data_IF_357012484759
#
_entry.id   IF_357012484759
#
_cell.length_a   1.000
_cell.length_b   1.000
_cell.length_c   1.000
_cell.angle_alpha   90.00
_cell.angle_beta   90.00
_cell.angle_gamma   90.00
#
_symmetry.space_group_name_H-M   'P 1'
#
loop_
_entity.id
_entity.type
_entity.pdbx_description
1 polymer ?
#
# COMPACT_ATOMS: atom_id res chain seq x y z
N UNK A 1 0.01 -33.97 2.87
CA UNK A 1 -1.13 -32.49 2.84
C UNK A 1 -0.07 -31.59 1.87
N UNK A 2 -0.29 -30.84 0.81
CA UNK A 2 0.55 -29.51 0.69
C UNK A 2 0.03 -28.61 1.72
N UNK A 3 1.22 -27.66 2.22
CA UNK A 3 0.98 -27.06 3.30
C UNK A 3 0.64 -25.83 2.44
N UNK A 4 -0.90 -25.61 2.69
CA UNK A 4 -1.76 -24.52 2.29
C UNK A 4 -1.47 -23.05 2.73
N UNK A 5 -1.29 -22.23 2.24
CA UNK A 5 -0.51 -20.73 3.01
C UNK A 5 -1.91 -20.37 3.01
N UNK A 6 -1.91 -19.36 3.78
CA UNK A 6 -2.70 -18.13 4.57
C UNK A 6 -3.10 -17.05 3.10
N UNK A 7 -4.45 -16.91 2.83
CA UNK A 7 -4.64 -16.12 1.53
C UNK A 7 -4.17 -14.55 2.11
N UNK A 8 -3.13 -13.59 0.76
CA UNK A 8 -2.39 -12.87 1.66
C UNK A 8 -3.31 -11.83 0.88
N UNK A 9 -4.30 -12.06 -0.06
CA UNK A 9 -4.79 -10.71 -0.92
C UNK A 9 -5.91 -9.97 0.24
N UNK A 10 -6.28 -10.37 0.92
CA UNK A 10 -7.41 -9.32 1.64
C UNK A 10 -5.78 -8.22 2.77
N UNK A 11 -4.99 -8.76 3.12
CA UNK A 11 -3.85 -7.47 3.41
C UNK A 11 -3.42 -6.58 2.29
N UNK A 12 -3.24 -6.97 1.46
CA UNK A 12 -2.90 -6.24 -0.02
C UNK A 12 -4.05 -5.47 -0.26
N UNK A 13 -5.28 -5.73 -0.20
CA UNK A 13 -6.35 -4.77 -0.54
C UNK A 13 -6.64 -3.83 0.44
N UNK A 14 -6.64 -4.02 1.70
CA UNK A 14 -6.72 -3.67 3.24
C UNK A 14 -5.91 -2.40 3.26
N UNK A 15 -4.68 -2.71 3.21
CA UNK A 15 -3.56 -1.67 2.52
C UNK A 15 -3.70 -0.85 1.60
N UNK A 16 -3.96 -1.14 0.74
CA UNK A 16 -3.83 -0.16 -0.53
C UNK A 16 -5.57 0.80 -0.30
N UNK A 17 -6.71 0.26 -0.33
CA UNK A 17 -7.73 0.59 0.40
C UNK A 17 -7.66 1.84 1.29
N UNK A 18 -7.12 1.58 2.28
CA UNK A 18 -7.66 2.52 3.07
C UNK A 18 -6.32 3.90 3.03
N UNK A 19 -5.24 3.62 2.46
CA UNK A 19 -4.15 4.40 2.13
C UNK A 19 -4.59 5.31 1.30
N UNK A 20 -5.47 4.67 0.17
CA UNK A 20 -5.92 5.25 -1.01
C UNK A 20 -7.22 6.23 -0.86
N UNK A 21 -7.89 6.10 0.50
CA UNK A 21 -9.07 6.97 1.40
C UNK A 21 -8.46 7.61 1.95
N UNK A 22 -7.27 7.79 2.73
CA UNK A 22 -6.95 8.46 3.55
C UNK A 22 -6.06 10.11 2.17
N UNK A 23 -5.68 9.08 1.48
CA UNK A 23 -5.11 10.13 0.67
C UNK A 23 -6.22 11.14 0.22
N UNK A 24 -6.97 10.53 -0.75
CA UNK A 24 -8.28 10.90 -1.56
C UNK A 24 -9.15 11.94 -0.78
N UNK A 25 -9.45 12.05 0.94
CA UNK A 25 -9.77 13.03 1.88
C UNK A 25 -9.33 14.42 1.50
N UNK A 26 -8.10 14.13 1.68
CA UNK A 26 -6.92 15.09 0.87
C UNK A 26 -7.10 16.09 -0.02
N UNK A 27 -6.98 15.01 -1.29
CA UNK A 27 -7.20 15.51 -2.43
C UNK A 27 -8.71 15.93 -2.60
N UNK A 28 -9.61 15.51 -2.15
CA UNK A 28 -10.99 16.01 -2.42
C UNK A 28 -11.31 17.74 -1.43
N UNK A 29 -9.99 18.29 -0.68
CA UNK A 29 -10.68 18.98 0.01
C UNK A 29 -11.12 19.14 1.14
N UNK A 30 -11.50 17.50 1.41
CA UNK A 30 -12.56 17.29 2.87
C UNK A 30 -11.80 17.90 4.19
N UNK A 31 -10.36 17.71 4.55
CA UNK A 31 -8.99 18.03 5.20
C UNK A 31 -8.17 19.28 4.17
N UNK A 32 -7.82 20.13 5.11
CA UNK A 32 -6.58 20.58 4.53
C UNK A 32 -5.46 20.16 3.80
N UNK A 33 -4.81 20.56 3.14
CA UNK A 33 -3.32 20.07 2.18
C UNK A 33 -2.40 19.99 2.82
N UNK A 34 -2.24 20.21 4.16
CA UNK A 34 -0.92 20.49 4.91
C UNK A 34 -1.03 19.22 6.02
N UNK A 35 -2.17 18.60 5.46
CA UNK A 35 -2.68 16.84 6.72
C UNK A 35 -1.87 15.80 5.82
N UNK A 36 -1.48 15.93 4.35
CA UNK A 36 -0.99 15.05 3.60
C UNK A 36 0.11 14.33 4.68
N UNK A 37 0.79 14.49 5.75
CA UNK A 37 1.46 13.96 6.60
C UNK A 37 1.37 13.11 6.58
N UNK A 38 -0.41 12.87 7.19
CA UNK A 38 -1.33 11.87 7.68
C UNK A 38 -1.24 10.94 6.51
N UNK A 39 -0.85 10.54 5.91
CA UNK A 39 -0.79 9.95 4.81
C UNK A 39 0.44 9.17 4.89
N UNK A 40 1.26 9.58 5.33
CA UNK A 40 2.60 9.10 4.96
C UNK A 40 3.39 7.92 5.52
N UNK A 41 3.02 7.67 6.98
CA UNK A 41 2.75 6.15 7.66
C UNK A 41 1.93 5.23 7.01
N UNK A 42 0.54 5.69 6.37
CA UNK A 42 0.32 4.74 5.56
C UNK A 42 1.09 4.53 4.72
N UNK A 43 1.31 5.09 3.85
CA UNK A 43 2.28 5.02 3.16
C UNK A 43 3.55 4.30 2.53
N UNK A 44 4.15 4.05 3.86
CA UNK A 44 5.30 3.60 4.30
C UNK A 44 5.22 1.93 4.57
N UNK A 45 4.08 2.31 5.29
CA UNK A 45 3.95 0.74 6.04
C UNK A 45 2.59 -0.13 5.84
N UNK A 46 1.51 0.57 5.72
CA UNK A 46 0.40 -0.34 5.09
C UNK A 46 0.23 -0.66 3.57
N UNK A 47 -0.36 0.69 3.03
CA UNK A 47 0.02 0.55 1.73
C UNK A 47 1.41 0.68 0.76
N UNK A 48 2.53 0.56 1.71
CA UNK A 48 3.62 0.02 1.49
C UNK A 48 4.53 -0.94 1.60
N UNK A 49 4.72 -1.39 2.26
CA UNK A 49 5.54 -2.70 3.14
C UNK A 49 4.32 -3.40 3.12
N UNK A 50 3.61 -3.66 4.02
CA UNK A 50 2.61 -4.71 4.01
C UNK A 50 2.34 -5.24 3.06
N UNK A 51 1.87 -4.31 2.18
CA UNK A 51 0.90 -4.27 0.56
C UNK A 51 2.30 -4.90 -0.15
N UNK A 52 3.11 -4.40 -0.33
CA UNK A 52 4.83 -4.50 -0.59
C UNK A 52 4.54 -6.86 -0.89
N UNK A 53 4.67 -6.60 1.20
CA UNK A 53 4.60 -7.97 1.76
C UNK A 53 3.64 -9.20 1.16
N UNK A 54 2.97 -8.29 0.95
CA UNK A 54 1.53 -9.71 0.56
C UNK A 54 1.43 -10.02 -1.14
N UNK A 55 2.26 -9.09 -1.44
CA UNK A 55 2.50 -9.30 -3.34
C UNK A 55 3.67 -10.48 -3.28
N UNK A 56 4.87 -10.57 -1.89
CA UNK A 56 5.44 -11.60 -1.99
C UNK A 56 5.18 -12.96 -1.87
N UNK A 57 4.00 -12.76 -0.52
CA UNK A 57 3.12 -14.01 -0.86
C UNK A 57 1.72 -14.62 -1.63
N UNK A 58 1.60 -14.07 -2.37
CA UNK A 58 0.97 -14.26 -3.94
C UNK A 58 2.09 -14.91 -4.42
N UNK A 59 3.36 -14.56 -4.90
CA UNK A 59 4.01 -15.50 -5.78
C UNK A 59 4.64 -16.72 -4.80
N UNK A 60 4.01 -16.82 -3.96
CA UNK A 60 4.18 -18.61 -2.97
C UNK A 60 3.28 -19.06 -3.48
N UNK A 61 1.85 -18.77 -3.83
CA UNK A 61 0.63 -18.91 -4.21
C UNK A 61 0.53 -19.15 -5.16
N UNK A 62 1.38 -18.81 -6.00
CA UNK A 62 1.48 -18.87 -7.67
C UNK A 62 0.67 -18.23 -8.31
N UNK A 63 0.01 -16.83 -7.56
CA UNK A 63 -1.42 -16.03 -8.15
C UNK A 63 -0.29 -14.77 -8.96
N UNK A 64 0.33 -15.20 -10.04
CA UNK A 64 0.97 -13.82 -10.59
C UNK A 64 0.11 -12.59 -10.62
N UNK A 65 -1.23 -12.35 -10.73
CA UNK A 65 -1.87 -11.35 -10.46
C UNK A 65 -1.74 -10.29 -9.58
N UNK A 66 -2.30 -10.95 -8.11
CA UNK A 66 -1.97 -10.73 -7.00
C UNK A 66 -0.66 -10.28 -6.33
N UNK A 67 0.50 -11.21 -6.98
CA UNK A 67 2.41 -10.91 -6.92
C UNK A 67 2.34 -9.62 -7.19
N UNK A 68 1.58 -9.62 -8.91
CA UNK A 68 2.29 -7.88 -9.80
C UNK A 68 1.59 -7.07 -9.37
N UNK A 69 0.10 -6.81 -8.45
CA UNK A 69 -0.83 -6.02 -8.43
C UNK A 69 0.07 -5.86 -6.90
N UNK A 70 -0.21 -5.98 -5.78
CA UNK A 70 0.27 -5.85 -4.54
C UNK A 70 1.59 -5.34 -4.31
N UNK A 71 2.44 -6.11 -4.88
CA UNK A 71 3.90 -5.46 -5.10
C UNK A 71 4.23 -4.27 -6.10
N UNK A 72 3.48 -4.17 -7.03
CA UNK A 72 3.84 -3.13 -8.09
C UNK A 72 2.62 -1.44 -7.33
N UNK A 73 2.07 -2.15 -6.41
CA UNK A 73 1.63 -0.40 -5.87
C UNK A 73 2.03 -0.84 -4.10
N UNK A 74 2.60 -1.80 -3.78
CA UNK A 74 2.96 -1.21 -2.53
C UNK A 74 4.58 -0.48 -2.89
N UNK A 75 5.40 -0.99 -3.77
CA UNK A 75 6.16 0.09 -3.99
C UNK A 75 6.05 1.14 -4.84
N UNK A 76 4.62 1.40 -5.17
CA UNK A 76 4.18 2.76 -5.38
C UNK A 76 4.03 3.95 -4.26
N UNK A 77 3.45 2.92 -3.12
CA UNK A 77 3.15 4.09 -2.17
C UNK A 77 4.44 4.48 -1.21
N UNK A 78 5.21 3.00 -1.30
CA UNK A 78 6.60 3.53 -0.23
C UNK A 78 7.34 5.13 -1.27
N UNK A 79 7.26 4.77 -2.56
CA UNK A 79 8.09 5.60 -3.43
C UNK A 79 7.18 6.86 -3.12
N UNK A 80 6.07 7.62 -3.40
CA UNK A 80 5.51 8.34 -3.18
C UNK A 80 5.50 8.96 -1.70
N UNK A 81 5.43 7.91 -0.47
CA UNK A 81 5.73 8.84 0.69
C UNK A 81 6.68 8.98 0.75
N UNK A 82 8.01 8.42 0.37
CA UNK A 82 9.37 8.96 0.26
C UNK A 82 9.36 10.13 -0.03
N UNK A 83 9.07 10.12 -1.65
CA UNK A 83 9.42 11.43 -2.30
C UNK A 83 8.53 12.77 -1.52
N UNK A 84 7.06 12.36 -0.88
CA UNK A 84 7.13 13.57 0.41
C UNK A 84 7.26 14.18 1.10
N UNK A 85 8.38 12.90 1.43
CA UNK A 85 9.04 13.57 2.93
C UNK A 85 10.42 14.06 2.68
N UNK A 86 11.43 13.67 1.56
CA UNK A 86 12.27 14.14 1.04
C UNK A 86 11.85 15.84 -0.03
N UNK A 87 10.73 15.54 -0.60
CA UNK A 87 11.29 17.17 -1.29
C UNK A 87 9.42 17.65 -1.07
N UNK A 88 8.24 17.15 -0.12
CA UNK A 88 7.07 17.86 0.20
C UNK A 88 7.52 18.98 0.88
N UNK A 89 6.71 20.07 0.66
CA UNK A 89 6.75 21.23 0.67
C UNK A 89 5.38 21.94 1.41
#
# INVERSE_FOLDING_TARGET
>A
MTDEIANPAPLGLAGFGLTTLVLNIVNAGLIPRESVGMVLPLGLFYGGLAQFMAGMWEFKKGNTFGATAFGSFGAFWMSFATMEILIGA
#
